data_IF_947253830376
#
_entry.id   IF_947253830376
#
_cell.length_a   1.000
_cell.length_b   1.000
_cell.length_c   1.000
_cell.angle_alpha   90.00
_cell.angle_beta   90.00
_cell.angle_gamma   90.00
#
_symmetry.space_group_name_H-M   'P 1'
#
loop_
_entity.id
_entity.type
_entity.pdbx_description
1 polymer ?
#
# COMPACT_ATOMS: atom_id res chain seq x y z
N UNK A 1 -37.35 -4.96 -11.56
CA UNK A 1 -36.14 -5.56 -11.81
C UNK A 1 -35.52 -4.23 -12.05
N UNK A 2 -34.94 -3.83 -11.01
CA UNK A 2 -34.55 -2.45 -10.77
C UNK A 2 -32.94 -2.12 -11.45
N UNK A 3 -32.76 -2.14 -12.74
CA UNK A 3 -30.52 -1.95 -13.73
C UNK A 3 -30.78 -0.41 -12.50
N UNK A 4 -29.51 -0.85 -11.77
CA UNK A 4 -28.68 0.24 -11.15
C UNK A 4 -27.66 0.35 -12.16
N UNK A 5 -28.12 2.06 -12.59
CA UNK A 5 -27.43 2.50 -13.65
C UNK A 5 -26.01 3.30 -12.57
N UNK A 6 -25.30 2.29 -12.64
CA UNK A 6 -23.51 2.58 -12.17
C UNK A 6 -23.28 3.89 -12.35
N UNK A 7 -23.50 4.75 -11.66
CA UNK A 7 -22.84 6.14 -11.81
C UNK A 7 -21.90 6.05 -12.76
N UNK A 8 -21.10 7.21 -13.48
CA UNK A 8 -20.36 6.46 -13.80
C UNK A 8 -18.81 7.27 -13.14
N UNK A 9 -17.88 6.05 -12.72
CA UNK A 9 -17.27 6.26 -12.54
C UNK A 9 -15.93 7.42 -12.50
N UNK A 10 -16.03 8.10 -11.25
CA UNK A 10 -14.81 9.44 -11.50
C UNK A 10 -13.59 9.15 -11.03
N UNK A 11 -12.61 8.77 -12.02
CA UNK A 11 -10.87 8.56 -11.37
C UNK A 11 -10.50 9.77 -11.59
N UNK A 12 -9.59 9.69 -11.13
CA UNK A 12 -8.44 10.94 -10.93
C UNK A 12 -6.89 9.97 -10.74
N UNK A 13 -6.21 10.63 -11.68
CA UNK A 13 -4.74 9.52 -11.79
C UNK A 13 -3.60 10.80 -11.78
N UNK A 14 -2.77 10.26 -11.47
CA UNK A 14 -1.40 11.58 -11.34
C UNK A 14 -0.57 11.12 -12.72
N UNK A 15 -0.22 9.91 -13.28
CA UNK A 15 0.09 9.53 -14.20
C UNK A 15 -0.37 8.25 -15.08
N UNK A 16 -0.62 8.02 -16.20
CA UNK A 16 -1.35 7.02 -17.09
C UNK A 16 0.17 6.27 -18.00
N UNK A 17 0.37 4.67 -17.36
CA UNK A 17 0.92 4.34 -18.11
C UNK A 17 0.99 4.28 -19.71
N UNK A 18 2.02 4.67 -19.87
CA UNK A 18 2.28 4.89 -22.16
C UNK A 18 2.81 3.76 -22.44
N UNK A 19 3.73 2.92 -21.73
CA UNK A 19 4.10 1.83 -22.84
C UNK A 19 4.66 0.79 -22.07
N UNK A 20 5.12 -0.21 -22.07
CA UNK A 20 4.94 -1.52 -21.21
C UNK A 20 6.67 -1.53 -20.52
N UNK A 21 7.44 -0.65 -21.09
CA UNK A 21 8.91 -0.49 -20.75
C UNK A 21 8.80 0.22 -19.89
N UNK A 22 7.47 0.53 -18.80
CA UNK A 22 7.47 0.75 -17.66
C UNK A 22 7.06 3.21 -17.58
N UNK A 23 7.05 3.32 -16.06
CA UNK A 23 7.25 4.29 -15.55
C UNK A 23 8.54 5.43 -15.89
N UNK A 24 8.37 6.47 -16.53
CA UNK A 24 9.14 7.41 -17.37
C UNK A 24 10.68 7.74 -16.10
N UNK A 25 11.68 7.74 -16.54
CA UNK A 25 13.03 7.95 -15.77
C UNK A 25 12.73 9.38 -15.19
N UNK A 26 12.06 10.23 -15.40
CA UNK A 26 11.95 11.88 -14.69
C UNK A 26 10.30 12.23 -14.90
N UNK A 27 10.40 12.99 -13.62
CA UNK A 27 8.81 13.76 -13.80
C UNK A 27 8.30 13.63 -12.31
N UNK A 28 6.90 13.97 -12.00
CA UNK A 28 5.75 13.87 -11.01
C UNK A 28 6.21 12.76 -10.09
N UNK A 29 5.87 11.56 -11.34
CA UNK A 29 5.89 10.36 -10.61
C UNK A 29 6.68 9.24 -12.05
N UNK A 30 8.16 9.46 -11.23
CA UNK A 30 9.49 8.38 -12.01
C UNK A 30 9.42 7.02 -11.65
N UNK A 31 9.82 6.08 -12.28
CA UNK A 31 10.08 4.99 -11.46
C UNK A 31 10.97 4.47 -9.97
N UNK A 32 11.83 5.45 -10.02
CA UNK A 32 12.57 5.84 -8.97
C UNK A 32 11.95 6.23 -7.36
N UNK A 33 11.35 7.21 -8.10
CA UNK A 33 10.22 7.74 -7.08
C UNK A 33 9.18 6.91 -6.46
N UNK A 34 8.68 6.03 -7.70
CA UNK A 34 7.40 5.17 -7.41
C UNK A 34 8.24 3.79 -6.56
N UNK A 35 8.99 3.77 -7.10
CA UNK A 35 9.58 2.10 -5.90
C UNK A 35 10.02 2.72 -4.70
N UNK A 36 11.16 3.94 -3.99
CA UNK A 36 11.13 4.73 -3.09
C UNK A 36 9.82 4.13 -2.04
N UNK A 37 8.59 4.89 -2.94
CA UNK A 37 7.21 5.18 -2.01
C UNK A 37 6.54 3.55 -1.71
N UNK A 38 6.78 2.93 -2.61
CA UNK A 38 6.08 1.15 -2.58
C UNK A 38 6.92 0.96 -1.22
N UNK A 39 8.40 1.28 -0.55
CA UNK A 39 9.20 0.62 0.09
C UNK A 39 9.09 1.45 1.45
N UNK A 40 8.34 2.82 1.47
CA UNK A 40 8.20 3.68 2.48
C UNK A 40 8.87 5.18 2.75
N UNK A 41 9.14 5.72 1.63
CA UNK A 41 9.65 6.61 1.55
C UNK A 41 8.64 8.03 1.67
N UNK A 42 8.27 8.34 2.84
CA UNK A 42 7.28 9.66 2.99
C UNK A 42 7.77 10.95 2.69
N UNK A 43 8.91 11.28 2.12
CA UNK A 43 9.15 12.20 1.73
C UNK A 43 8.55 12.49 -0.22
N UNK A 44 8.45 10.77 -0.52
CA UNK A 44 7.91 11.07 -2.00
C UNK A 44 6.38 11.02 -1.81
N UNK A 45 6.12 9.72 -0.74
CA UNK A 45 4.77 9.65 -0.13
C UNK A 45 3.83 11.33 -0.79
N UNK A 46 4.44 12.03 0.71
CA UNK A 46 3.98 13.12 0.80
C UNK A 46 3.85 14.08 -0.98
N UNK A 47 4.49 13.98 -1.84
CA UNK A 47 4.86 14.75 -2.53
C UNK A 47 3.87 14.08 -3.51
N UNK A 48 3.24 12.73 -4.17
CA UNK A 48 2.42 12.14 -4.51
C UNK A 48 0.97 12.57 -3.63
N UNK A 49 0.37 12.54 -2.46
CA UNK A 49 -0.33 12.58 -1.86
C UNK A 49 -0.64 14.44 -2.09
N UNK A 50 0.17 15.28 -1.86
CA UNK A 50 -0.37 16.64 -2.24
C UNK A 50 -0.58 17.21 -3.27
N UNK A 51 0.17 15.82 -4.61
CA UNK A 51 -0.27 15.97 -6.21
C UNK A 51 -1.64 15.70 -6.35
N UNK A 52 -1.87 14.77 -5.59
CA UNK A 52 -3.54 14.00 -5.56
C UNK A 52 -4.50 14.75 -5.20
N UNK A 53 -4.06 15.82 -4.06
CA UNK A 53 -5.18 16.39 -3.13
C UNK A 53 -5.11 17.82 -4.40
N UNK A 54 -4.48 17.90 -5.33
CA UNK A 54 -4.50 19.13 -5.73
C UNK A 54 -5.45 19.04 -6.92
N UNK A 55 -5.28 17.95 -7.43
CA UNK A 55 -6.75 17.51 -8.19
C UNK A 55 -7.45 16.81 -7.94
N UNK A 56 -7.78 16.43 -6.84
CA UNK A 56 -9.22 16.53 -6.45
C UNK A 56 -9.93 17.51 -5.86
N UNK A 57 -9.27 18.63 -5.20
CA UNK A 57 -9.69 19.58 -5.09
C UNK A 57 -10.17 20.50 -6.04
N UNK A 58 -9.90 20.66 -7.20
CA UNK A 58 -10.45 21.28 -8.46
C UNK A 58 -11.82 20.31 -8.71
N UNK A 59 -12.31 19.34 -8.34
CA UNK A 59 -13.22 18.53 -8.76
C UNK A 59 -14.52 18.28 -7.74
N UNK A 60 -13.93 19.09 -6.16
CA UNK A 60 -14.94 18.76 -5.65
C UNK A 60 -15.82 20.07 -5.31
N UNK A 61 -17.15 19.29 -5.34
CA UNK A 61 -18.24 20.36 -4.67
C UNK A 61 -18.09 20.31 -3.18
N UNK A 62 -19.29 21.41 -2.86
CA UNK A 62 -19.31 21.34 -1.02
C UNK A 62 -19.80 20.38 -0.21
N UNK A 63 -20.05 19.07 -0.27
CA UNK A 63 -20.68 18.12 0.44
C UNK A 63 -19.23 17.87 1.23
N UNK A 64 -19.51 17.13 2.26
CA UNK A 64 -18.63 16.38 3.12
C UNK A 64 -17.53 15.19 2.79
N UNK A 65 -16.22 15.55 2.36
CA UNK A 65 -15.40 14.50 2.13
C UNK A 65 -15.23 13.36 3.20
N UNK A 66 -15.07 11.90 3.05
CA UNK A 66 -14.24 10.92 3.72
C UNK A 66 -13.41 10.62 2.91
N UNK A 67 -12.08 10.19 3.19
CA UNK A 67 -10.90 9.55 2.66
C UNK A 67 -10.66 8.49 3.29
N UNK A 68 -10.42 7.38 2.41
CA UNK A 68 -9.51 6.16 2.55
C UNK A 68 -8.35 5.83 1.64
N UNK A 69 -7.88 4.59 2.05
CA UNK A 69 -6.93 3.93 1.28
C UNK A 69 -7.29 2.26 0.92
N UNK A 70 -7.01 1.65 0.06
CA UNK A 70 -6.60 0.11 0.14
C UNK A 70 -7.04 -0.28 1.39
N UNK A 71 -7.97 -1.26 1.32
CA UNK A 71 -7.98 -2.51 2.63
C UNK A 71 -7.33 -2.80 3.27
N UNK A 72 -7.21 -3.05 4.34
CA UNK A 72 -5.85 -4.20 4.75
C UNK A 72 -6.06 -4.01 6.45
N UNK A 73 -5.64 -5.28 7.07
CA UNK A 73 -6.32 -5.59 8.36
C UNK A 73 -5.02 -4.81 9.83
N UNK A 74 -3.54 -5.58 9.52
CA UNK A 74 -2.88 -5.15 10.28
C UNK A 74 -1.76 -4.41 10.02
N UNK A 75 -1.07 -4.80 8.94
CA UNK A 75 0.10 -4.36 8.06
C UNK A 75 -0.38 -3.18 6.95
N UNK A 76 0.44 -2.22 7.23
CA UNK A 76 -0.67 -1.19 5.84
C UNK A 76 0.21 -1.76 4.65
N UNK A 77 -0.61 -1.15 3.58
CA UNK A 77 0.20 -1.20 2.31
C UNK A 77 0.91 0.26 2.23
N UNK A 78 1.19 0.59 0.90
CA UNK A 78 2.28 1.59 0.81
C UNK A 78 1.64 2.90 0.61
N UNK A 79 0.19 2.47 -0.09
CA UNK A 79 -1.31 3.35 -0.20
C UNK A 79 -1.57 4.16 0.99
N UNK A 80 -1.30 3.33 2.42
CA UNK A 80 -1.57 4.28 3.75
C UNK A 80 -0.92 5.23 4.18
N UNK A 81 0.42 5.63 3.06
CA UNK A 81 1.53 6.42 3.82
C UNK A 81 0.47 8.12 2.73
N UNK A 82 -0.12 7.88 2.01
CA UNK A 82 -0.35 8.94 1.48
C UNK A 82 -1.85 9.56 2.41
N UNK A 83 -2.63 9.04 3.01
CA UNK A 83 -3.70 9.61 4.34
C UNK A 83 -3.57 10.32 4.73
N UNK A 84 -2.74 10.31 5.68
CA UNK A 84 -2.68 12.11 5.97
C UNK A 84 -1.61 13.49 5.71
N UNK A 85 -0.98 12.89 4.93
CA UNK A 85 -0.76 14.76 3.78
C UNK A 85 -1.70 14.50 2.92
N UNK A 86 -2.43 13.86 2.32
CA UNK A 86 -3.91 13.90 1.24
C UNK A 86 -4.83 14.73 2.01
N UNK A 87 -4.69 13.94 3.41
CA UNK A 87 -5.97 15.01 4.16
C UNK A 87 -5.64 16.22 4.34
N UNK A 88 -4.24 16.24 4.92
CA UNK A 88 -4.15 17.87 5.45
C UNK A 88 -3.76 18.45 4.55
N UNK A 89 -3.25 18.27 3.42
CA UNK A 89 -3.34 18.85 2.26
C UNK A 89 -4.64 19.64 1.18
N UNK A 90 -5.77 18.53 1.37
CA UNK A 90 -6.93 19.28 1.34
C UNK A 90 -7.60 19.97 1.96
N UNK A 91 -7.98 19.81 3.20
CA UNK A 91 -8.05 20.95 4.08
C UNK A 91 -7.29 22.26 3.77
N UNK A 92 -6.21 22.00 3.61
CA UNK A 92 -5.47 23.59 3.00
C UNK A 92 -5.80 24.25 2.19
N UNK A 93 -6.03 23.44 1.02
CA UNK A 93 -6.44 23.69 -0.09
C UNK A 93 -7.99 23.88 -0.56
N UNK A 94 -8.88 23.56 0.77
CA UNK A 94 -10.56 23.34 0.88
C UNK A 94 -10.95 23.97 1.88
N UNK A 95 -10.19 24.71 3.05
CA UNK A 95 -11.00 25.33 3.87
C UNK A 95 -11.90 24.55 4.60
N UNK A 96 -13.51 25.26 3.41
CA UNK A 96 -14.62 25.41 3.69
C UNK A 96 -15.03 24.00 3.23
N UNK A 97 -14.11 22.90 3.62
CA UNK A 97 -14.81 21.15 3.48
C UNK A 97 -14.98 20.52 4.39
N UNK A 98 -15.42 19.92 5.05
CA UNK A 98 -15.36 19.14 5.78
C UNK A 98 -14.67 17.64 5.62
N UNK A 99 -13.03 17.31 5.78
CA UNK A 99 -12.86 16.27 5.43
C UNK A 99 -12.13 15.48 6.65
N UNK A 100 -12.16 14.34 6.67
CA UNK A 100 -12.26 13.25 7.61
C UNK A 100 -11.79 12.04 6.97
N UNK A 101 -10.72 11.32 7.20
CA UNK A 101 -10.11 9.98 7.31
C UNK A 101 -10.78 8.74 8.03
N UNK A 102 -11.00 7.58 7.13
CA UNK A 102 -11.73 6.48 7.88
C UNK A 102 -10.80 5.06 7.10
N UNK A 103 -10.77 4.04 7.39
CA UNK A 103 -9.69 3.25 7.34
C UNK A 103 -11.09 1.77 6.89
N UNK A 104 -10.57 1.38 5.73
CA UNK A 104 -11.64 -0.27 5.69
C UNK A 104 -11.00 -1.12 5.73
N UNK A 105 -11.23 -2.03 6.73
CA UNK A 105 -10.76 -3.13 7.22
C UNK A 105 -10.76 -4.03 6.54
N UNK A 106 -10.08 -5.11 6.34
CA UNK A 106 -10.23 -6.44 5.33
C UNK A 106 -9.59 -7.84 6.11
N UNK A 107 -10.92 -8.45 6.41
CA UNK A 107 -11.09 -9.46 7.65
C UNK A 107 -10.54 -10.68 6.75
N UNK A 108 -9.76 -11.37 7.34
CA UNK A 108 -9.91 -12.90 6.25
C UNK A 108 -8.55 -13.00 5.11
N UNK A 109 -7.66 -14.33 5.72
CA UNK A 109 -6.91 -14.53 5.02
C UNK A 109 -5.38 -14.01 4.31
N UNK A 110 -4.32 -13.94 4.81
CA UNK A 110 -3.31 -13.06 4.56
C UNK A 110 -2.75 -13.82 3.15
N UNK A 111 -2.20 -12.79 2.74
CA UNK A 111 -1.64 -13.18 1.33
C UNK A 111 -0.83 -14.47 1.09
N UNK A 112 -0.66 -15.72 1.39
CA UNK A 112 0.62 -16.76 1.51
C UNK A 112 -1.02 -17.33 0.88
N UNK A 113 -2.46 -17.52 1.48
CA UNK A 113 -3.23 -18.53 1.03
C UNK A 113 -3.61 -17.90 -0.19
N UNK A 114 -3.56 -16.82 -0.90
CA UNK A 114 -4.13 -16.12 -2.02
C UNK A 114 -2.87 -16.69 -3.23
N UNK A 115 -1.75 -17.12 -2.90
CA UNK A 115 -0.66 -18.01 -3.76
C UNK A 115 -1.33 -19.61 -4.26
N UNK A 116 -1.76 -20.35 -3.25
CA UNK A 116 -2.18 -21.59 -3.10
C UNK A 116 -3.58 -21.52 -3.89
N UNK A 117 -4.77 -20.84 -3.14
CA UNK A 117 -6.03 -20.73 -4.15
C UNK A 117 -6.00 -20.92 -5.29
N UNK A 118 -7.10 -21.44 -5.49
CA UNK A 118 -8.10 -21.33 -7.30
C UNK A 118 -8.63 -20.15 -7.49
N UNK A 119 -8.53 -20.03 -9.03
CA UNK A 119 -8.95 -18.93 -9.34
C UNK A 119 -10.29 -18.10 -9.05
N UNK A 120 -10.96 -19.10 -8.73
CA UNK A 120 -12.34 -18.60 -7.97
C UNK A 120 -12.18 -18.39 -6.74
N UNK A 121 -11.61 -19.09 -5.72
CA UNK A 121 -11.32 -18.56 -4.30
C UNK A 121 -10.52 -17.48 -4.22
N UNK A 122 -9.32 -16.91 -5.01
CA UNK A 122 -9.03 -15.72 -5.07
C UNK A 122 -9.95 -14.85 -5.40
N UNK A 123 -10.86 -14.84 -6.19
CA UNK A 123 -12.04 -13.90 -6.44
C UNK A 123 -13.03 -13.66 -4.96
N UNK A 124 -13.19 -14.95 -4.20
CA UNK A 124 -13.56 -14.59 -2.98
C UNK A 124 -12.82 -13.97 -2.11
N UNK A 125 -11.25 -14.07 -1.25
CA UNK A 125 -10.54 -13.40 -1.23
C UNK A 125 -9.97 -11.91 -0.99
N UNK A 126 -9.95 -11.66 -2.46
CA UNK A 126 -10.65 -10.22 -2.65
C UNK A 126 -11.98 -9.46 -3.07
N UNK A 127 -12.71 -10.29 -2.32
CA UNK A 127 -14.04 -10.26 -2.40
C UNK A 127 -14.51 -9.49 -1.70
N UNK A 128 -15.52 -8.31 -1.46
CA UNK A 128 -16.39 -7.12 -1.08
C UNK A 128 -16.59 -8.08 0.63
N UNK A 129 -17.21 -9.34 0.72
CA UNK A 129 -17.63 -9.10 1.59
C UNK A 129 -16.33 -9.67 2.79
N UNK A 130 -15.35 -9.82 2.50
CA UNK A 130 -14.51 -9.66 3.53
C UNK A 130 -13.86 -7.63 3.76
N UNK A 131 -14.83 -7.42 3.31
CA UNK A 131 -13.95 -5.22 3.57
C UNK A 131 -15.40 -4.95 4.23
N UNK A 132 -14.85 -4.30 5.48
CA UNK A 132 -16.29 -3.75 6.39
C UNK A 132 -14.97 -2.09 6.72
N UNK A 133 -16.27 -0.59 6.39
CA UNK A 133 -15.36 0.60 6.52
C UNK A 133 -15.48 0.05 8.25
N UNK A 134 -14.78 1.47 8.83
CA UNK A 134 -14.25 1.09 10.44
C UNK A 134 -15.51 2.03 10.70
N UNK A 135 -16.24 2.71 10.29
CA UNK A 135 -16.76 3.92 10.97
C UNK A 135 -18.20 3.54 10.05
N UNK A 136 -19.45 4.57 10.25
CA UNK A 136 -20.17 5.26 9.21
C UNK A 136 -19.89 5.62 8.40
N UNK A 137 -20.47 5.63 6.78
CA UNK A 137 -19.63 5.85 5.54
C UNK A 137 -21.02 6.85 5.06
N UNK A 138 -22.13 6.13 5.74
CA UNK A 138 -23.73 6.73 4.89
C UNK A 138 -23.53 8.02 4.34
N UNK A 139 -23.81 7.91 3.08
CA UNK A 139 -24.38 9.32 2.66
C UNK A 139 -23.33 10.08 1.90
N UNK A 140 -22.09 9.36 2.57
CA UNK A 140 -20.83 10.30 2.29
C UNK A 140 -20.29 10.48 0.93
N UNK A 141 -19.36 11.00 0.13
CA UNK A 141 -18.77 10.82 -0.97
C UNK A 141 -17.04 10.58 -0.58
N UNK A 142 -16.70 9.63 -0.75
CA UNK A 142 -15.55 8.84 -0.44
C UNK A 142 -14.69 8.76 -1.37
N UNK A 143 -13.26 9.31 -1.07
CA UNK A 143 -12.11 9.34 -1.82
C UNK A 143 -11.36 8.30 -1.37
N UNK A 144 -11.07 7.23 -2.61
CA UNK A 144 -10.46 6.10 -1.75
C UNK A 144 -9.21 6.34 -2.59
N UNK A 145 -7.86 6.13 -1.84
CA UNK A 145 -6.81 5.93 -2.37
C UNK A 145 -6.10 4.99 -2.99
N UNK A 146 -5.06 4.97 -3.79
CA UNK A 146 -4.29 3.92 -4.45
C UNK A 146 -3.02 4.04 -4.74
N UNK A 147 -2.17 3.20 -5.02
CA UNK A 147 -1.50 3.08 -5.33
C UNK A 147 -0.87 3.15 -7.15
N UNK A 148 -2.05 2.12 -7.30
CA UNK A 148 -1.77 1.67 -8.92
C UNK A 148 -2.96 0.91 -9.29
N UNK A 149 -3.59 1.02 -10.50
CA UNK A 149 -4.93 0.28 -11.10
C UNK A 149 -4.45 -0.71 -11.95
N UNK A 150 -4.19 -1.51 -11.81
CA UNK A 150 -4.14 -2.68 -12.79
C UNK A 150 -5.38 -3.25 -13.58
N UNK A 151 -5.57 -4.36 -13.28
CA UNK A 151 -7.13 -4.92 -13.38
C UNK A 151 -8.19 -4.31 -13.12
N UNK A 152 -8.51 -3.48 -11.77
CA UNK A 152 -9.39 -2.73 -11.15
C UNK A 152 -9.92 -3.97 -10.39
N UNK A 153 -9.84 -5.09 -9.89
CA UNK A 153 -10.59 -5.51 -8.92
C UNK A 153 -10.14 -5.55 -7.72
N UNK A 154 -9.66 -4.34 -7.29
CA UNK A 154 -9.23 -3.96 -5.83
C UNK A 154 -10.38 -2.93 -5.72
N UNK A 155 -10.42 -1.62 -7.08
CA UNK A 155 -11.87 -0.51 -7.60
C UNK A 155 -12.96 -1.82 -7.32
N UNK A 156 -13.08 -2.46 -7.86
CA UNK A 156 -14.68 -3.28 -7.27
C UNK A 156 -14.90 -3.55 -6.42
N UNK A 157 -13.88 -4.53 -5.60
CA UNK A 157 -14.26 -4.49 -4.16
C UNK A 157 -14.72 -3.54 -3.24
N UNK A 158 -13.82 -2.07 -3.64
CA UNK A 158 -14.33 -1.67 -2.13
C UNK A 158 -15.50 -0.82 -2.88
N UNK A 159 -15.83 -0.85 -4.17
CA UNK A 159 -17.08 -0.19 -4.44
C UNK A 159 -18.45 -0.84 -3.78
N UNK A 160 -18.19 -2.39 -4.20
CA UNK A 160 -18.95 -3.16 -3.35
C UNK A 160 -19.28 -2.97 -1.56
N UNK A 161 -18.18 -2.63 -0.99
CA UNK A 161 -17.97 -2.68 0.08
C UNK A 161 -19.01 -1.17 0.49
N UNK A 162 -18.59 -0.12 -0.05
CA UNK A 162 -18.77 1.11 -0.21
C UNK A 162 -19.88 1.55 0.19
N UNK A 163 -20.14 1.23 -1.35
CA UNK A 163 -21.57 1.24 -1.92
C UNK A 163 -22.97 0.37 -0.63
N UNK A 164 -22.71 -0.82 -0.30
CA UNK A 164 -22.97 -1.80 0.26
C UNK A 164 -23.25 -1.04 2.13
N UNK A 165 -22.19 -0.02 2.43
CA UNK A 165 -22.58 0.40 3.23
C UNK A 165 -22.82 2.18 3.38
N UNK A 166 -23.81 2.06 2.34
CA UNK A 166 -24.54 3.17 1.90
C UNK A 166 -24.11 4.49 1.53
N UNK A 167 -22.98 4.73 0.63
CA UNK A 167 -22.01 5.97 0.61
C UNK A 167 -22.47 6.16 -0.56
N UNK A 168 -22.74 7.56 -1.11
CA UNK A 168 -23.71 8.20 -1.77
C UNK A 168 -22.18 8.48 -3.19
N UNK A 169 -21.25 8.38 -3.61
CA UNK A 169 -20.66 8.44 -4.09
C UNK A 169 -19.60 7.89 -4.09
N UNK A 170 -18.61 7.19 -4.55
CA UNK A 170 -16.90 6.85 -4.40
C UNK A 170 -16.26 7.24 -6.00
N UNK A 171 -15.46 8.04 -5.53
CA UNK A 171 -14.12 8.25 -6.67
C UNK A 171 -12.79 8.22 -5.84
N UNK A 172 -12.21 7.13 -7.24
CA UNK A 172 -10.95 6.48 -7.12
C UNK A 172 -9.68 7.30 -7.19
N UNK A 173 -8.79 7.41 -6.51
CA UNK A 173 -7.44 8.27 -7.13
C UNK A 173 -6.12 7.08 -6.75
N UNK A 174 -5.43 7.93 -8.05
CA UNK A 174 -4.16 6.65 -8.27
C UNK A 174 -2.67 7.08 -8.66
N UNK A 175 -2.21 6.95 -8.32
CA UNK A 175 -0.92 7.25 -8.60
C UNK A 175 -0.63 6.93 -10.00
N UNK A 176 -0.71 5.85 -10.18
CA UNK A 176 -0.49 5.12 -11.65
C UNK A 176 -1.50 4.78 -11.96
N UNK A 177 -2.09 4.83 -13.39
CA UNK A 177 -2.71 4.17 -13.77
C UNK A 177 -2.19 2.82 -15.06
N UNK A 178 -2.50 1.71 -15.50
CA UNK A 178 -1.62 0.54 -15.88
C UNK A 178 -2.72 -0.09 -16.71
N UNK A 179 -3.91 0.40 -16.43
CA UNK A 179 -4.87 -0.70 -16.89
C UNK A 179 -5.73 -1.36 -18.33
N UNK A 180 -4.23 -0.02 -19.33
CA UNK A 180 -4.20 -0.62 -20.83
C UNK A 180 -2.94 -1.87 -20.97
N UNK A 181 -2.74 -2.03 -19.31
CA UNK A 181 -1.48 -3.01 -19.77
C UNK A 181 -1.93 -4.12 -18.70
N UNK A 182 -3.21 -4.33 -18.00
CA UNK A 182 -3.12 -5.04 -16.96
C UNK A 182 -2.77 -6.87 -17.67
N UNK A 183 -2.80 -7.05 -18.52
CA UNK A 183 -2.99 -8.56 -19.32
C UNK A 183 -1.15 -8.74 -19.38
N UNK A 184 -0.23 -7.58 -19.24
CA UNK A 184 1.27 -8.05 -19.52
C UNK A 184 1.91 -8.47 -18.04
N UNK A 185 2.70 -9.59 -17.69
CA UNK A 185 3.40 -9.96 -16.61
C UNK A 185 4.37 -8.79 -16.65
N UNK A 186 5.04 -8.13 -17.23
CA UNK A 186 5.99 -7.43 -17.11
C UNK A 186 6.19 -6.65 -16.38
N UNK A 187 4.57 -5.46 -16.39
CA UNK A 187 4.34 -4.76 -15.96
C UNK A 187 4.33 -4.59 -14.45
N UNK A 188 3.95 -5.58 -13.41
CA UNK A 188 4.12 -6.03 -12.38
C UNK A 188 5.55 -5.84 -11.68
N UNK A 189 6.55 -6.48 -12.80
CA UNK A 189 7.94 -6.75 -12.43
C UNK A 189 8.61 -5.26 -12.60
N UNK A 190 8.07 -4.68 -13.80
CA UNK A 190 9.13 -3.29 -14.01
C UNK A 190 8.69 -1.92 -13.09
N UNK A 191 6.99 -2.37 -12.47
CA UNK A 191 7.10 -1.06 -11.31
C UNK A 191 7.33 -1.38 -9.78
N UNK A 192 8.28 -2.54 -9.79
CA UNK A 192 8.29 -3.35 -8.75
C UNK A 192 10.27 -2.86 -8.65
N UNK A 193 10.44 -2.61 -9.14
CA UNK A 193 12.54 -3.05 -9.04
C UNK A 193 13.45 -1.90 -8.94
N UNK A 194 12.67 -0.74 -9.83
CA UNK A 194 13.70 0.43 -10.23
C UNK A 194 14.75 0.83 -9.54
N UNK A 195 14.63 0.66 -7.91
CA UNK A 195 15.58 1.56 -6.92
C UNK A 195 16.05 1.00 -5.49
N UNK A 196 15.92 -0.84 -5.55
CA UNK A 196 16.40 -1.01 -4.47
C UNK A 196 16.74 -2.28 -4.89
N UNK A 197 18.44 -1.84 -5.18
CA UNK A 197 19.52 -2.63 -5.44
C UNK A 197 19.74 -3.95 -4.52
N UNK A 198 19.66 -3.41 -2.91
CA UNK A 198 19.70 -4.54 -2.01
C UNK A 198 19.99 -3.52 -0.34
N UNK A 199 20.71 -4.10 0.59
CA UNK A 199 20.16 -3.55 1.89
C UNK A 199 20.19 -2.31 2.36
N UNK A 200 21.72 -1.81 1.87
CA UNK A 200 21.45 -0.40 2.01
C UNK A 200 20.72 0.62 1.51
N UNK A 201 19.86 0.30 0.17
CA UNK A 201 18.73 0.94 -0.12
C UNK A 201 17.65 1.13 0.72
N UNK A 202 17.02 -0.19 1.36
CA UNK A 202 16.17 -0.34 2.37
C UNK A 202 16.68 0.55 3.72
N UNK A 203 18.00 0.42 4.01
CA UNK A 203 18.60 1.13 5.31
C UNK A 203 18.16 2.42 4.76
N UNK A 204 18.87 3.34 3.94
CA UNK A 204 18.45 4.40 3.17
C UNK A 204 17.21 5.24 3.16
N UNK A 205 15.89 4.16 2.70
CA UNK A 205 14.88 5.33 3.12
C UNK A 205 14.15 4.60 4.50
N UNK A 206 14.43 3.51 5.32
CA UNK A 206 14.37 3.51 6.66
C UNK A 206 14.96 4.70 7.59
N UNK A 207 16.05 5.10 7.54
CA UNK A 207 16.70 6.10 7.86
C UNK A 207 16.11 7.00 7.48
N UNK A 208 15.50 7.50 6.74
CA UNK A 208 14.61 8.99 6.08
C UNK A 208 13.58 9.06 7.12
N UNK A 209 13.60 10.78 7.46
CA UNK A 209 12.37 11.30 7.93
C UNK A 209 11.13 11.17 7.81
N UNK A 210 10.57 10.68 8.96
CA UNK A 210 9.08 9.97 8.81
C UNK A 210 8.72 8.98 8.18
N UNK A 211 9.66 7.95 8.28
CA UNK A 211 9.60 6.78 7.33
C UNK A 211 8.27 5.79 7.58
N UNK A 212 7.57 4.81 6.63
CA UNK A 212 6.56 4.49 6.81
C UNK A 212 6.51 3.15 6.24
N UNK A 213 6.97 2.49 7.32
CA UNK A 213 7.39 0.83 7.54
C UNK A 213 5.64 0.46 6.67
N UNK A 214 6.10 -0.13 6.37
CA UNK A 214 4.58 -1.39 5.21
C UNK A 214 4.94 -2.76 4.45
N UNK A 215 3.82 -3.29 4.49
CA UNK A 215 4.01 -4.99 4.26
C UNK A 215 4.93 -5.20 3.16
N UNK A 216 5.35 -4.05 2.15
CA UNK A 216 6.26 -4.32 0.83
C UNK A 216 7.26 -4.65 1.50
N UNK A 217 7.57 -3.46 2.27
CA UNK A 217 9.32 -3.25 2.91
C UNK A 217 9.47 -4.65 3.99
N UNK A 218 8.46 -5.00 4.51
CA UNK A 218 8.72 -5.72 5.49
C UNK A 218 9.20 -7.23 4.58
N UNK A 219 8.56 -7.52 3.14
CA UNK A 219 8.40 -8.88 2.43
C UNK A 219 9.45 -8.58 1.89
N UNK A 220 10.40 -7.52 1.09
CA UNK A 220 11.62 -7.50 0.46
C UNK A 220 12.89 -7.27 1.49
N UNK A 221 12.63 -7.01 3.15
CA UNK A 221 13.37 -7.38 3.82
C UNK A 221 13.72 -8.94 4.08
N UNK A 222 12.57 -9.80 4.23
CA UNK A 222 12.60 -11.01 4.23
C UNK A 222 12.97 -11.83 3.21
N UNK A 223 12.91 -11.27 1.84
CA UNK A 223 13.50 -11.37 0.87
C UNK A 223 14.61 -11.44 -0.33
N UNK A 224 15.86 -10.83 1.06
CA UNK A 224 17.27 -10.94 0.80
C UNK A 224 17.76 -11.60 1.17
N UNK A 225 19.02 -11.94 0.45
CA UNK A 225 19.89 -13.45 0.87
C UNK A 225 20.48 -13.25 2.32
N UNK A 226 20.93 -14.57 2.96
CA UNK A 226 20.96 -14.54 4.12
C UNK A 226 21.95 -13.82 4.83
N UNK A 227 23.11 -13.73 4.16
CA UNK A 227 24.04 -12.79 4.86
C UNK A 227 23.93 -11.11 4.14
N UNK A 228 23.02 -10.85 3.31
CA UNK A 228 22.96 -9.39 3.36
C UNK A 228 21.59 -9.39 4.54
N UNK A 229 21.07 -9.95 4.86
CA UNK A 229 19.70 -9.92 5.83
C UNK A 229 20.58 -9.96 6.99
N UNK A 230 21.56 -10.81 7.71
CA UNK A 230 22.20 -10.53 8.79
C UNK A 230 23.06 -9.37 8.99
N UNK A 231 23.58 -8.61 7.39
CA UNK A 231 23.57 -7.42 7.83
C UNK A 231 22.98 -6.43 7.91
N UNK A 232 21.72 -6.26 7.10
CA UNK A 232 20.31 -5.36 7.46
C UNK A 232 20.33 -5.28 8.94
N UNK A 233 19.69 -6.84 9.63
CA UNK A 233 19.57 -6.57 11.11
C UNK A 233 20.36 -6.53 11.75
N UNK A 234 21.98 -5.84 11.84
CA UNK A 234 22.77 -5.48 12.14
C UNK A 234 22.98 -3.70 12.26
N UNK A 235 22.58 -3.70 11.67
CA UNK A 235 22.14 -2.05 10.77
C UNK A 235 20.77 -1.27 11.07
N UNK A 236 20.20 -2.21 11.18
CA UNK A 236 18.98 -1.81 11.42
C UNK A 236 18.44 -1.41 12.61
N UNK A 237 17.71 -0.19 13.10
CA UNK A 237 17.30 0.82 14.51
C UNK A 237 16.72 -0.67 15.36
N UNK A 238 16.59 -1.09 16.26
CA UNK A 238 16.16 -1.78 17.34
C UNK A 238 14.09 -1.61 17.01
N UNK A 239 13.77 -0.48 16.74
CA UNK A 239 12.64 -0.43 17.15
C UNK A 239 11.94 -0.61 15.51
N UNK A 240 12.92 -0.73 14.21
CA UNK A 240 12.59 -1.17 13.10
C UNK A 240 12.47 -3.00 12.76
N UNK A 241 13.47 -3.42 13.99
CA UNK A 241 13.42 -4.74 13.88
C UNK A 241 12.13 -5.24 14.80
N UNK A 242 11.86 -4.42 15.92
CA UNK A 242 10.68 -4.83 16.35
C UNK A 242 9.58 -4.65 15.54
N UNK A 243 9.13 -3.54 14.89
CA UNK A 243 8.24 -3.69 13.98
C UNK A 243 8.04 -4.58 12.66
N UNK A 244 9.40 -5.29 11.88
CA UNK A 244 9.40 -6.39 11.29
C UNK A 244 8.94 -6.80 11.68
N UNK A 245 9.04 -7.60 12.85
CA UNK A 245 8.92 -8.90 13.77
C UNK A 245 7.17 -9.15 14.17
N UNK A 246 6.73 -8.25 14.45
CA UNK A 246 5.49 -7.85 14.40
C UNK A 246 4.65 -7.71 12.99
N UNK A 247 5.32 -7.47 11.78
CA UNK A 247 4.74 -7.15 11.09
C UNK A 247 4.56 -8.57 10.02
N UNK A 248 5.54 -9.56 10.30
CA UNK A 248 5.70 -10.98 10.23
C UNK A 248 4.41 -12.04 10.63
N UNK A 249 4.86 -11.66 11.41
CA UNK A 249 3.65 -12.12 12.56
C UNK A 249 2.40 -12.20 12.27
N UNK A 250 1.91 -10.58 12.21
CA UNK A 250 0.49 -10.53 12.24
C UNK A 250 0.04 -10.27 10.38
N UNK A 251 0.99 -11.13 9.61
CA UNK A 251 1.02 -11.11 8.46
C UNK A 251 1.21 -12.89 8.11
N UNK A 252 1.16 -13.38 9.29
CA UNK A 252 1.62 -14.92 9.26
C UNK A 252 1.94 -15.54 8.32
N UNK A 253 3.43 -14.81 8.00
CA UNK A 253 4.32 -14.93 6.86
C UNK A 253 4.90 -16.49 6.94
N UNK A 254 4.89 -16.75 8.56
CA UNK A 254 5.41 -18.48 8.74
C UNK A 254 4.79 -19.45 8.25
N UNK A 255 3.09 -19.34 7.78
CA UNK A 255 2.67 -20.21 7.73
C UNK A 255 2.21 -19.90 5.98
N UNK A 256 3.14 -19.15 5.51
CA UNK A 256 3.29 -18.93 4.05
C UNK A 256 4.31 -19.67 3.04
N UNK A 257 4.29 -20.91 2.42
CA UNK A 257 4.93 -21.75 1.94
C UNK A 257 6.25 -20.41 1.36
N UNK A 258 5.84 -19.45 0.42
CA UNK A 258 6.84 -18.76 -0.38
C UNK A 258 7.72 -18.06 0.41
N UNK A 259 7.34 -17.67 2.18
CA UNK A 259 8.09 -16.75 2.96
C UNK A 259 8.71 -18.34 3.82
N UNK A 260 7.87 -19.20 4.46
CA UNK A 260 8.25 -20.12 5.66
C UNK A 260 9.74 -20.53 6.12
N UNK A 261 10.87 -20.33 4.19
CA UNK A 261 11.77 -20.87 4.83
C UNK A 261 12.11 -19.53 4.84
N UNK A 262 12.13 -18.26 4.44
CA UNK A 262 12.75 -16.74 5.15
C UNK A 262 12.41 -16.60 6.16
N UNK A 263 10.99 -16.56 7.03
CA UNK A 263 11.02 -16.22 8.17
C UNK A 263 12.09 -17.34 9.33
N UNK A 264 12.24 -18.68 8.91
CA UNK A 264 12.97 -19.30 9.52
C UNK A 264 14.93 -18.89 9.30
N UNK A 265 15.13 -17.83 8.70
CA UNK A 265 16.26 -17.62 8.33
C UNK A 265 15.86 -16.35 9.05
N UNK A 266 15.06 -15.61 9.26
CA UNK A 266 14.81 -14.30 9.43
C UNK A 266 15.05 -14.23 11.85
N UNK A 267 14.82 -15.49 11.93
CA UNK A 267 14.80 -16.13 13.39
C UNK A 267 16.01 -16.19 14.05
N UNK A 268 16.34 -17.46 12.89
CA UNK A 268 18.11 -17.36 13.01
C UNK A 268 18.88 -16.17 12.81
N UNK A 269 19.06 -15.58 12.34
CA UNK A 269 19.81 -14.33 11.83
C UNK A 269 19.50 -13.48 13.54
N UNK A 270 17.85 -13.07 13.69
CA UNK A 270 17.75 -12.53 14.66
C UNK A 270 18.54 -13.26 16.14
N UNK A 271 18.09 -14.58 16.47
CA UNK A 271 18.94 -14.81 18.04
C UNK A 271 20.90 -15.02 17.18
N UNK A 272 21.25 -14.66 16.64
CA UNK A 272 22.07 -14.59 16.48
C UNK A 272 22.63 -13.37 16.91
N UNK A 273 22.15 -12.42 16.70
CA UNK A 273 22.48 -11.04 17.10
C UNK A 273 22.13 -10.67 18.44
N UNK A 274 20.76 -11.00 18.89
CA UNK A 274 20.92 -10.88 20.38
C UNK A 274 22.28 -11.97 21.20
N UNK A 275 22.21 -12.85 20.82
CA UNK A 275 23.24 -13.69 21.33
C UNK A 275 24.29 -12.66 21.45
N UNK A 276 24.98 -12.32 19.98
CA UNK A 276 26.40 -11.30 20.28
C UNK A 276 25.94 -9.98 21.12
N UNK A 277 24.80 -9.50 21.08
CA UNK A 277 24.53 -7.88 21.75
C UNK A 277 24.86 -8.87 23.35
N UNK A 278 24.32 -9.59 23.65
CA UNK A 278 24.24 -9.83 25.02
C UNK A 278 25.34 -10.25 25.73
N UNK A 279 26.17 -10.47 24.69
CA UNK A 279 27.54 -11.28 25.42
C UNK A 279 28.62 -9.83 25.67
N UNK A 280 28.37 -8.71 25.57
CA UNK A 280 29.51 -7.50 24.71
C UNK A 280 28.62 -6.52 26.55
N UNK A 281 27.96 -6.83 27.35
CA UNK A 281 27.25 -6.29 28.41
C UNK A 281 27.60 -7.28 29.54
N UNK A 282 29.18 -8.26 29.57
CA UNK A 282 28.94 -9.32 30.77
C UNK A 282 30.69 -8.66 31.05
#
# INVERSE_FOLDING_TARGET
>A
MHDHQLTPRRRIRLTRLTSDAGLPHTGLVDATGYSRFKHGDAAVARRYAMALAALAARRLGDAPVRVTTSAFDRVPPAAHSLLAPFVQQLCTLRPDLTVTAFRVVRRGVSNGDYSRMALADRRSAVGADNLTPERDVRGALVLALDDIRVTGTHELAMDQCLLSAGVAQVRHLYIVDAHRFAGSPRIESVLNEAAIGGPDDLLAIAAGPRFVPNARFCRRVLALPPDQLSAFLRAAAPELRGWLSRAIEFDGLAGVSAYADRVRTWDAALADIDRTMGAGVG
#
